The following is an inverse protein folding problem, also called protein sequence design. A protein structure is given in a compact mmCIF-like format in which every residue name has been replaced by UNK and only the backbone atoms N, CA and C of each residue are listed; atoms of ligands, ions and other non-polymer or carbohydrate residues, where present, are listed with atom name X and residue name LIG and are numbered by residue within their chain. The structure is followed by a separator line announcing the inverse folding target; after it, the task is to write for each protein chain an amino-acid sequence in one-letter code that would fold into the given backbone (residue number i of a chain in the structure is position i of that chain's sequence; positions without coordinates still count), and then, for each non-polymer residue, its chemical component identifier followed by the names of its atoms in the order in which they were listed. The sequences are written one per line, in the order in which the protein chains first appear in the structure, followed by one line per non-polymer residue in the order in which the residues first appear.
data_IF_832465116320
#
_entry.id   IF_832465116320
#
_cell.length_a   1.000
_cell.length_b   1.000
_cell.length_c   1.000
_cell.angle_alpha   90.00
_cell.angle_beta   90.00
_cell.angle_gamma   90.00
#
_symmetry.space_group_name_H-M   'P 1'
#
loop_
_entity.id
_entity.type
_entity.pdbx_description
1 polymer ?
#
# COMPACT_ATOMS: atom_id res chain seq x y z
N UNK A 1 5.31 5.82 -15.91
CA UNK A 1 3.48 5.85 -15.62
C UNK A 1 2.81 4.69 -15.67
N UNK A 2 2.74 4.14 -16.80
CA UNK A 2 1.58 3.02 -17.29
C UNK A 2 1.99 2.07 -16.67
N UNK A 3 2.62 1.56 -16.09
CA UNK A 3 3.13 0.36 -15.49
C UNK A 3 2.54 0.10 -13.68
N UNK A 4 2.58 1.32 -13.42
CA UNK A 4 2.38 1.94 -12.29
C UNK A 4 0.82 1.76 -12.12
N UNK A 5 0.71 2.30 -13.02
CA UNK A 5 -1.51 2.20 -13.22
C UNK A 5 -1.66 0.85 -13.77
N UNK A 6 -1.10 0.24 -14.63
CA UNK A 6 -1.40 -1.41 -14.54
C UNK A 6 -1.00 -2.27 -13.52
N UNK A 7 -0.26 -1.95 -12.28
CA UNK A 7 -0.14 -3.03 -11.13
C UNK A 7 -1.27 -2.20 -10.58
N UNK A 8 -1.62 -1.06 -9.98
CA UNK A 8 -2.72 -0.79 -9.40
C UNK A 8 -4.54 -1.26 -9.79
N UNK A 9 -4.17 -1.58 -11.17
CA UNK A 9 -5.15 -1.79 -11.99
C UNK A 9 -5.54 -3.61 -11.48
N UNK A 10 -4.37 -4.19 -11.75
CA UNK A 10 -4.03 -5.89 -11.12
C UNK A 10 -4.24 -5.50 -9.69
N UNK A 11 -4.02 -5.15 -9.08
CA UNK A 11 -4.74 -5.05 -7.86
C UNK A 11 -6.50 -4.63 -7.38
N UNK A 12 -6.51 -3.75 -7.83
CA UNK A 12 -7.86 -4.02 -8.19
C UNK A 12 -9.09 -4.66 -9.04
N UNK A 13 -8.44 -5.50 -10.13
CA UNK A 13 -9.10 -6.92 -10.30
C UNK A 13 -8.88 -8.38 -9.45
N UNK A 14 -7.88 -8.04 -8.81
CA UNK A 14 -7.45 -8.99 -7.43
C UNK A 14 -7.98 -8.71 -5.97
N UNK A 15 -8.84 -7.95 -5.99
CA UNK A 15 -9.89 -7.59 -4.90
C UNK A 15 -10.01 -8.31 -3.75
N UNK A 16 -10.71 -9.56 -3.61
CA UNK A 16 -10.38 -10.61 -2.86
C UNK A 16 -9.42 -10.69 -2.10
N UNK A 17 -8.37 -11.04 -2.83
CA UNK A 17 -6.61 -11.35 -2.39
C UNK A 17 -6.42 -10.67 -1.56
N UNK A 18 -6.27 -8.92 -2.03
CA UNK A 18 -5.98 -7.35 -1.45
C UNK A 18 -6.61 -7.35 -0.17
N UNK A 19 -7.99 -7.31 -0.11
CA UNK A 19 -8.56 -7.76 1.45
C UNK A 19 -8.54 -8.79 1.93
N UNK A 20 -8.10 -10.18 2.07
CA UNK A 20 -7.28 -11.16 2.80
C UNK A 20 -6.27 -10.44 3.19
N UNK A 21 -5.35 -9.80 2.34
CA UNK A 21 -3.98 -9.51 3.14
C UNK A 21 -4.37 -9.07 3.80
N UNK A 22 -5.00 -7.57 3.36
CA UNK A 22 -4.98 -6.69 4.76
C UNK A 22 -5.48 -6.63 5.77
N UNK A 23 -6.73 -7.18 5.82
CA UNK A 23 -7.25 -8.27 7.05
C UNK A 23 -6.17 -9.08 7.46
N UNK A 24 -5.39 -9.87 7.28
CA UNK A 24 -4.50 -10.45 8.34
C UNK A 24 -3.82 -9.44 8.91
N UNK A 25 -3.29 -7.98 8.01
CA UNK A 25 -2.33 -7.16 8.51
C UNK A 25 -2.84 -6.38 9.91
N UNK A 26 -4.34 -6.43 10.01
CA UNK A 26 -5.16 -5.52 10.54
C UNK A 26 -5.54 -4.34 9.82
N UNK A 27 -4.86 -3.85 8.86
CA UNK A 27 -5.19 -2.48 7.77
C UNK A 27 -6.74 -2.43 7.86
N UNK A 28 -7.11 -1.15 8.33
CA UNK A 28 -8.50 -0.83 7.79
C UNK A 28 -8.37 -0.25 6.71
N UNK A 29 -7.84 1.07 6.53
CA UNK A 29 -8.07 1.69 5.09
C UNK A 29 -6.03 1.44 4.49
N UNK A 30 -5.96 1.19 3.50
CA UNK A 30 -5.11 1.64 2.30
C UNK A 30 -5.58 2.49 1.57
N UNK A 31 -4.63 3.63 0.55
CA UNK A 31 -4.89 4.38 -0.10
C UNK A 31 -3.75 4.79 -0.35
N UNK A 32 -3.68 4.66 -2.07
CA UNK A 32 -2.79 5.03 -3.16
C UNK A 32 -2.37 6.07 -4.13
N UNK A 33 -1.83 6.88 -3.77
CA UNK A 33 -1.81 8.43 -5.12
C UNK A 33 -0.94 7.92 -5.88
N UNK A 34 -1.01 8.91 -6.65
CA UNK A 34 0.16 8.98 -7.80
C UNK A 34 0.12 10.15 -8.05
N UNK A 35 1.39 11.33 -7.38
CA UNK A 35 1.14 12.45 -7.51
C UNK A 35 2.77 12.93 -8.49
N UNK A 36 2.05 13.84 -9.27
CA UNK A 36 3.25 14.28 -10.28
C UNK A 36 3.76 15.89 -9.86
N UNK A 37 5.37 16.16 -9.69
CA UNK A 37 5.29 17.24 -9.02
C UNK A 37 6.60 18.09 -10.31
N UNK A 38 6.59 18.24 -11.36
CA UNK A 38 7.27 18.56 -12.72
C UNK A 38 7.04 17.46 -13.57
N UNK A 39 8.94 17.06 -13.22
CA UNK A 39 8.72 15.68 -13.91
C UNK A 39 9.02 14.66 -13.50
N UNK A 40 8.98 14.75 -11.88
CA UNK A 40 9.02 13.79 -10.54
C UNK A 40 7.88 13.18 -10.70
N UNK A 41 7.91 12.08 -10.37
CA UNK A 41 6.56 10.62 -9.77
C UNK A 41 6.90 9.96 -8.60
N UNK A 42 5.85 10.65 -8.12
CA UNK A 42 5.50 10.41 -6.26
C UNK A 42 4.58 8.91 -5.96
N UNK A 43 4.87 7.99 -5.60
CA UNK A 43 3.74 7.07 -5.22
C UNK A 43 3.41 7.55 -3.53
N UNK A 44 2.19 7.63 -3.43
CA UNK A 44 2.22 8.56 -1.81
C UNK A 44 1.00 7.53 -1.25
N UNK A 45 1.26 6.74 -0.09
CA UNK A 45 0.48 5.76 0.72
C UNK A 45 -0.18 6.28 1.53
N UNK A 46 -1.11 6.23 1.69
CA UNK A 46 -2.26 6.25 3.41
C UNK A 46 -2.36 5.09 3.61
N UNK A 47 -2.06 4.73 4.93
CA UNK A 47 -2.33 3.37 6.00
C UNK A 47 -2.99 3.75 7.19
N UNK A 48 -3.72 3.22 7.53
CA UNK A 48 -4.15 3.34 9.21
C UNK A 48 -4.21 1.35 8.93
N UNK A 49 -4.16 1.47 10.53
CA UNK A 49 -3.79 0.37 11.06
C UNK A 49 -3.79 -0.38 12.38
N UNK A 50 -4.42 -1.46 12.87
CA UNK A 50 -4.44 -1.40 14.56
C UNK A 50 -3.28 -0.98 14.98
N UNK A 51 -2.16 -1.66 14.81
CA UNK A 51 -0.60 -1.03 14.83
C UNK A 51 0.22 -1.48 13.66
N UNK A 52 0.79 -0.32 13.23
CA UNK A 52 1.36 -0.27 11.92
C UNK A 52 2.68 -1.35 11.95
N UNK A 53 3.42 -1.42 12.98
CA UNK A 53 3.93 -1.79 13.27
C UNK A 53 3.96 -3.74 13.25
N UNK A 54 2.99 -4.14 13.48
CA UNK A 54 2.66 -5.27 13.00
C UNK A 54 1.94 -5.48 11.77
N UNK A 55 1.04 -4.51 10.73
CA UNK A 55 0.82 -4.52 9.84
C UNK A 55 2.46 -5.28 9.28
N UNK A 56 3.33 -4.22 9.08
CA UNK A 56 4.83 -4.40 8.20
C UNK A 56 5.32 -5.87 8.70
N UNK A 57 4.59 -6.38 9.66
CA UNK A 57 5.28 -7.13 9.98
C UNK A 57 4.87 -8.60 9.02
N UNK A 58 3.75 -8.90 9.68
CA UNK A 58 2.67 -9.64 8.93
C UNK A 58 2.96 -9.66 7.15
N UNK A 59 2.93 -8.36 6.42
CA UNK A 59 3.07 -8.09 5.52
C UNK A 59 4.31 -8.59 4.76
N UNK A 60 5.64 -8.56 5.57
CA UNK A 60 6.85 -8.88 4.96
C UNK A 60 6.93 -10.12 5.64
N UNK A 61 6.08 -11.14 6.67
CA UNK A 61 6.23 -12.69 6.71
C UNK A 61 5.04 -13.43 5.43
N UNK A 62 4.16 -12.49 4.80
CA UNK A 62 3.32 -12.72 4.07
C UNK A 62 3.60 -13.69 3.54
N UNK A 63 3.17 -15.15 3.00
CA UNK A 63 3.45 -16.05 1.79
C UNK A 63 2.36 -15.69 0.50
N UNK A 64 1.27 -14.91 0.63
CA UNK A 64 -0.02 -14.64 -0.35
C UNK A 64 1.05 -14.39 -1.26
N UNK A 65 0.12 -15.29 -2.63
CA UNK A 65 0.48 -14.66 -4.03
C UNK A 65 0.05 -13.26 -4.46
N UNK A 66 -0.48 -12.70 -3.95
CA UNK A 66 -0.98 -10.81 -3.83
C UNK A 66 0.25 -9.84 -3.86
N UNK A 67 1.28 -10.39 -2.38
CA UNK A 67 2.00 -9.83 -1.62
C UNK A 67 3.16 -9.68 -2.38
N UNK A 68 3.45 -10.94 -2.41
CA UNK A 68 4.45 -11.08 -3.28
C UNK A 68 4.54 -10.62 -4.69
N UNK A 69 3.32 -10.57 -5.48
CA UNK A 69 3.03 -9.78 -6.56
C UNK A 69 3.43 -8.34 -6.41
N UNK A 70 3.19 -7.88 -5.19
CA UNK A 70 3.29 -6.63 -4.84
C UNK A 70 4.65 -6.13 -4.12
N UNK A 71 5.39 -6.62 -4.00
CA UNK A 71 6.85 -6.90 -3.16
C UNK A 71 7.43 -6.98 -4.62
N UNK A 72 7.45 -7.41 -5.23
CA UNK A 72 7.96 -7.58 -6.78
C UNK A 72 7.60 -6.22 -7.65
N UNK A 73 6.18 -5.79 -7.95
CA UNK A 73 5.94 -4.26 -8.67
C UNK A 73 6.71 -3.16 -7.58
N UNK A 74 6.42 -3.27 -6.31
CA UNK A 74 7.20 -2.29 -5.48
C UNK A 74 8.66 -1.71 -5.82
N UNK A 75 9.43 -3.53 -5.88
CA UNK A 75 10.92 -3.47 -6.05
C UNK A 75 11.23 -2.52 -7.52
N UNK A 76 10.27 -3.23 -8.48
CA UNK A 76 10.74 -2.87 -9.95
C UNK A 76 10.27 -1.22 -10.26
N UNK A 77 9.49 -0.45 -9.57
CA UNK A 77 8.99 0.62 -10.04
C UNK A 77 9.31 1.65 -8.95
N UNK A 78 9.71 1.20 -7.70
CA UNK A 78 10.07 2.23 -6.65
C UNK A 78 11.76 1.99 -6.26
N UNK A 79 12.16 3.19 -6.13
CA UNK A 79 13.41 3.63 -6.00
C UNK A 79 13.59 3.42 -4.64
N UNK A 80 12.76 3.95 -3.77
CA UNK A 80 12.78 3.86 -1.79
C UNK A 80 11.47 3.99 -1.73
N UNK A 81 11.39 4.60 -0.15
CA UNK A 81 10.48 4.90 0.61
C UNK A 81 10.91 5.84 1.62
N UNK A 82 10.16 6.86 1.72
CA UNK A 82 10.25 8.05 2.80
C UNK A 82 8.64 7.76 3.84
N UNK A 83 9.03 8.29 5.09
CA UNK A 83 7.43 8.47 5.64
C UNK A 83 7.40 9.86 5.64
N UNK A 84 6.10 10.01 5.56
CA UNK A 84 5.58 11.27 5.39
C UNK A 84 5.54 12.25 6.89
N UNK A 85 5.87 13.29 7.46
CA UNK A 85 5.26 13.73 8.56
C UNK A 85 3.82 13.87 8.57
N UNK A 86 3.43 13.10 9.65
CA UNK A 86 1.77 13.72 9.97
C UNK A 86 1.39 14.60 10.95
N UNK A 87 1.07 15.85 10.29
CA UNK A 87 0.68 16.87 10.46
C UNK A 87 -1.16 16.80 11.12
N UNK A 88 -1.56 16.17 10.82
CA UNK A 88 -2.93 16.06 11.14
C UNK A 88 -3.39 14.19 10.62
N UNK A 89 -4.12 13.70 11.49
CA UNK A 89 -4.91 12.43 11.51
C UNK A 89 -6.30 12.52 12.35
N UNK A 90 -7.60 12.88 11.67
CA UNK A 90 -8.49 12.99 12.53
C UNK A 90 -9.74 11.57 11.61
N UNK A 91 -10.16 10.81 12.31
CA UNK A 91 -10.71 9.75 12.18
C UNK A 91 -11.73 9.25 12.58
N UNK A 92 -12.89 8.77 12.59
CA UNK A 92 -14.21 8.09 12.47
C UNK A 92 -14.30 6.80 12.10
N UNK A 93 -13.39 6.04 12.20
CA UNK A 93 -13.54 4.58 12.11
C UNK A 93 -13.62 3.93 13.11
N UNK A 94 -15.13 3.03 13.73
CA UNK A 94 -15.49 2.17 14.32
C UNK A 94 -14.60 1.05 13.75
N UNK A 95 -13.51 0.17 15.05
CA UNK A 95 -12.64 -0.65 15.20
C UNK A 95 -13.18 -1.64 15.55
#
# INVERSE_FOLDING_TARGET
MEQVRLWFKSLNERLPEVLESLTNEGVYVESAFLDRQGDDLYLIYYLKAKDIAHAYAVFDASDLPIDHYYKECWKNYCEGREVLEELLDIDRIEK
#
